data_IF_530223695535
#
_entry.id   IF_530223695535
#
_cell.length_a   1.000
_cell.length_b   1.000
_cell.length_c   1.000
_cell.angle_alpha   90.00
_cell.angle_beta   90.00
_cell.angle_gamma   90.00
#
_symmetry.space_group_name_H-M   'P 1'
#
loop_
_entity.id
_entity.type
_entity.pdbx_description
1 polymer ?
#
# COMPACT_ATOMS: atom_id res chain seq x y z
N UNK A 1 -20.19 26.41 -7.54
CA UNK A 1 -20.43 24.98 -7.03
C UNK A 1 -19.15 24.47 -7.02
N UNK A 2 -18.76 23.61 -5.92
CA UNK A 2 -18.02 22.92 -4.83
C UNK A 2 -17.49 22.48 -5.95
N UNK A 3 -16.30 22.14 -6.47
CA UNK A 3 -15.62 21.15 -7.32
C UNK A 3 -14.90 20.30 -6.67
N UNK A 4 -15.26 20.22 -5.48
CA UNK A 4 -14.68 18.47 -4.99
C UNK A 4 -15.37 17.75 -4.99
N UNK A 5 -14.75 16.39 -5.38
CA UNK A 5 -15.44 14.94 -5.61
C UNK A 5 -15.04 13.96 -4.56
N UNK A 6 -13.97 14.20 -3.84
CA UNK A 6 -13.72 13.53 -2.33
C UNK A 6 -12.75 14.07 -1.90
N UNK A 7 -13.60 14.20 -0.32
CA UNK A 7 -12.60 15.18 0.79
C UNK A 7 -12.24 13.86 1.75
N UNK A 8 -11.61 13.59 2.04
CA UNK A 8 -11.16 12.40 2.87
C UNK A 8 -10.51 13.60 4.23
N UNK A 9 -10.94 13.21 5.23
CA UNK A 9 -10.08 13.70 6.52
C UNK A 9 -9.72 13.14 7.91
N UNK A 10 -8.91 12.57 8.49
CA UNK A 10 -8.36 12.01 9.50
C UNK A 10 -8.97 10.40 9.31
N UNK A 11 -8.57 9.90 8.31
CA UNK A 11 -9.28 8.25 7.41
C UNK A 11 -8.23 7.61 8.51
N UNK A 12 -8.77 6.85 9.71
CA UNK A 12 -8.51 6.01 9.86
C UNK A 12 -9.31 4.39 10.31
N UNK A 13 -8.76 3.39 9.97
CA UNK A 13 -9.37 2.36 10.48
C UNK A 13 -8.96 1.46 11.31
N UNK A 14 -9.86 0.50 11.48
CA UNK A 14 -9.75 -0.48 12.93
C UNK A 14 -10.40 -1.93 12.24
N UNK A 15 -9.15 -2.89 12.69
CA UNK A 15 -10.21 -4.19 11.86
C UNK A 15 -10.34 -4.92 13.85
N UNK A 16 -11.42 -5.48 13.84
CA UNK A 16 -11.92 -6.35 14.75
C UNK A 16 -10.90 -7.44 14.79
N UNK A 17 -9.64 -7.93 15.64
CA UNK A 17 -9.08 -9.25 15.77
C UNK A 17 -9.26 -9.95 16.97
N UNK A 18 -9.00 -11.25 17.02
CA UNK A 18 -9.58 -12.09 18.02
C UNK A 18 -8.85 -11.59 19.47
N UNK A 19 -8.04 -10.98 19.94
CA UNK A 19 -7.40 -9.86 21.03
C UNK A 19 -7.55 -8.41 20.66
N UNK A 20 -8.60 -7.67 20.27
CA UNK A 20 -8.67 -6.48 20.36
C UNK A 20 -8.96 -5.33 19.08
N UNK A 21 -7.75 -4.38 19.23
CA UNK A 21 -8.58 -3.62 17.67
C UNK A 21 -7.47 -3.14 17.06
N UNK A 22 -7.49 -3.60 16.00
CA UNK A 22 -6.44 -3.49 15.11
C UNK A 22 -6.17 -1.90 14.49
N UNK A 23 -5.16 -1.23 14.19
CA UNK A 23 -5.37 0.49 13.87
C UNK A 23 -4.81 0.32 12.83
N UNK A 24 -5.01 -0.09 11.11
CA UNK A 24 -4.13 -0.16 10.51
C UNK A 24 -3.71 0.77 9.38
N UNK A 25 -4.72 1.90 9.47
CA UNK A 25 -4.67 3.50 8.48
C UNK A 25 -5.43 4.45 9.50
N UNK A 26 -4.12 5.40 9.45
CA UNK A 26 -4.79 6.78 10.13
C UNK A 26 -3.73 7.93 9.81
N UNK A 27 -4.64 9.04 9.71
CA UNK A 27 -4.41 10.89 9.87
C UNK A 27 -3.74 10.60 8.10
N UNK A 28 -4.75 10.05 7.21
CA UNK A 28 -4.88 9.92 5.75
C UNK A 28 -5.72 11.25 5.72
N UNK A 29 -5.60 12.63 5.39
CA UNK A 29 -6.07 13.27 5.07
C UNK A 29 -6.03 13.87 3.56
N UNK A 30 -6.70 14.36 2.92
CA UNK A 30 -6.46 14.91 1.25
C UNK A 30 -8.24 15.05 0.56
N UNK A 31 -7.70 15.96 -0.46
CA UNK A 31 -8.99 16.44 -1.11
C UNK A 31 -8.48 15.98 -2.89
N UNK A 32 -9.65 15.68 -3.33
CA UNK A 32 -9.88 15.35 -4.85
C UNK A 32 -10.59 16.21 -5.41
N UNK A 33 -10.36 16.91 -6.52
CA UNK A 33 -11.40 17.44 -7.02
C UNK A 33 -12.01 16.72 -8.12
N UNK A 34 -13.25 17.16 -9.12
CA UNK A 34 -13.38 16.50 -10.40
C UNK A 34 -12.47 16.46 -11.24
N UNK A 35 -12.25 14.92 -11.50
CA UNK A 35 -11.20 15.02 -12.49
C UNK A 35 -9.58 15.39 -12.69
N UNK A 36 -9.43 15.40 -11.07
CA UNK A 36 -8.26 15.05 -10.74
C UNK A 36 -7.72 13.41 -10.39
N UNK A 37 -6.52 13.09 -10.77
CA UNK A 37 -6.33 12.03 -9.95
C UNK A 37 -5.45 11.58 -8.64
N UNK A 38 -5.74 10.74 -8.35
CA UNK A 38 -4.75 10.42 -6.85
C UNK A 38 -4.01 9.35 -6.71
N UNK A 39 -2.33 9.51 -7.28
CA UNK A 39 -1.43 8.59 -7.51
C UNK A 39 -0.98 8.26 -5.38
N UNK A 40 -1.00 7.09 -5.34
CA UNK A 40 -0.32 6.65 -3.58
C UNK A 40 0.53 5.57 -4.29
N UNK A 41 1.96 6.56 -3.62
CA UNK A 41 3.13 6.66 -4.13
C UNK A 41 3.91 5.62 -2.71
N UNK A 42 4.79 4.97 -2.84
CA UNK A 42 5.75 4.72 -1.71
C UNK A 42 5.88 2.67 -1.39
N UNK A 43 6.82 2.70 -0.71
CA UNK A 43 7.60 1.07 -0.85
C UNK A 43 6.33 0.04 -0.66
N UNK A 44 7.21 -0.94 -1.28
CA UNK A 44 5.81 -2.38 -1.47
C UNK A 44 5.58 -2.96 0.55
N UNK A 45 4.17 -2.75 0.73
CA UNK A 45 3.78 -3.02 2.28
C UNK A 45 3.91 -1.67 3.02
N UNK A 46 4.03 -0.50 2.39
CA UNK A 46 3.21 0.56 3.23
C UNK A 46 2.39 1.12 3.15
N UNK A 47 0.81 -0.18 2.92
CA UNK A 47 -0.06 0.23 2.91
C UNK A 47 -0.85 0.86 1.93
N UNK A 48 -0.48 1.06 0.77
CA UNK A 48 -1.62 1.58 -0.07
C UNK A 48 -2.53 0.79 -0.78
N UNK A 49 -2.33 -0.75 -1.12
CA UNK A 49 -3.56 -0.80 -1.24
C UNK A 49 -4.43 -1.16 -0.36
N UNK A 50 -4.29 -1.33 1.22
CA UNK A 50 -5.17 -1.03 1.65
C UNK A 50 -5.60 0.27 2.47
N UNK A 51 -5.49 1.22 1.88
CA UNK A 51 -5.83 2.48 1.85
C UNK A 51 -6.40 2.47 0.93
N UNK A 52 -6.43 2.49 -0.48
CA UNK A 52 -7.56 1.99 -1.24
C UNK A 52 -8.65 1.05 -1.27
N UNK A 53 -8.50 0.22 -0.66
CA UNK A 53 -9.43 -0.83 -0.46
C UNK A 53 -10.05 -0.11 1.12
N UNK A 54 -9.90 0.62 2.07
CA UNK A 54 -10.07 1.13 3.13
C UNK A 54 -11.71 2.19 2.39
N UNK A 55 -10.65 3.31 1.20
CA UNK A 55 -11.37 4.60 0.47
C UNK A 55 -12.71 3.44 -0.16
N UNK A 56 -12.66 2.81 -0.71
CA UNK A 56 -13.71 1.83 -1.56
C UNK A 56 -14.93 1.61 -0.80
N UNK A 57 -14.41 1.45 0.41
CA UNK A 57 -15.65 0.78 1.70
C UNK A 57 -15.80 1.77 1.94
N UNK A 58 -15.82 3.02 2.46
CA UNK A 58 -15.86 3.97 3.56
C UNK A 58 -16.72 5.44 2.71
N UNK A 59 -16.61 5.20 1.32
CA UNK A 59 -16.80 6.53 0.52
C UNK A 59 -18.63 6.19 -0.21
N UNK A 60 -19.11 4.93 -0.07
CA UNK A 60 -20.40 4.29 -0.44
C UNK A 60 -20.88 4.64 -2.46
N UNK A 61 -20.05 4.87 -2.69
CA UNK A 61 -20.21 4.71 -4.20
C UNK A 61 -19.54 3.17 -5.05
N UNK A 62 -19.58 3.13 -6.08
CA UNK A 62 -19.48 2.32 -6.79
C UNK A 62 -18.22 2.27 -7.06
N UNK A 63 -17.10 0.63 -6.97
CA UNK A 63 -15.82 0.84 -7.16
C UNK A 63 -15.74 -0.34 -8.50
N UNK A 64 -14.37 -0.01 -9.18
CA UNK A 64 -13.77 -0.81 -9.95
C UNK A 64 -12.37 -0.80 -9.16
N UNK A 65 -11.96 -2.27 -9.05
CA UNK A 65 -11.10 -2.54 -8.61
C UNK A 65 -10.02 -3.48 -9.50
N UNK A 66 -8.97 -2.89 -10.17
CA UNK A 66 -8.08 -3.14 -11.34
C UNK A 66 -6.73 -3.36 -10.92
N UNK A 67 -6.03 -4.75 -11.30
CA UNK A 67 -4.52 -4.92 -10.85
C UNK A 67 -3.89 -5.08 -12.49
N UNK A 68 -3.06 -4.43 -12.56
CA UNK A 68 -2.20 -4.23 -13.90
C UNK A 68 -1.75 -6.03 -13.58
N UNK A 69 -1.48 -7.04 -13.15
CA UNK A 69 -1.22 -8.08 -13.26
C UNK A 69 -1.96 -8.92 -13.22
N UNK A 70 -3.41 -8.57 -13.16
CA UNK A 70 -4.34 -9.77 -13.36
C UNK A 70 -4.58 -9.27 -15.17
N UNK A 71 -3.96 -8.42 -15.92
CA UNK A 71 -3.58 -7.99 -17.13
C UNK A 71 -3.36 -8.89 -18.67
N UNK A 72 -3.60 -9.55 -19.07
CA UNK A 72 -2.48 -10.06 -20.13
C UNK A 72 -1.54 -8.51 -21.09
N UNK A 73 -0.93 -8.80 -21.39
CA UNK A 73 0.09 -7.72 -22.24
C UNK A 73 -0.17 -7.53 -23.45
N UNK A 74 -1.56 -8.55 -23.92
CA UNK A 74 -1.87 -8.95 -25.57
C UNK A 74 -3.26 -8.28 -25.73
N UNK A 75 -4.05 -8.13 -24.19
CA UNK A 75 -5.38 -7.42 -24.64
C UNK A 75 -4.88 -5.90 -24.69
N UNK A 76 -5.60 -5.71 -25.72
CA UNK A 76 -6.25 -4.20 -26.51
C UNK A 76 -7.30 -3.89 -25.59
N UNK A 77 -7.39 -2.68 -25.25
CA UNK A 77 -8.72 -2.10 -25.20
C UNK A 77 -9.14 -1.97 -23.44
N UNK A 78 -8.78 -3.31 -22.80
CA UNK A 78 -9.00 -3.72 -21.73
C UNK A 78 -9.01 -2.04 -20.53
N UNK A 79 -8.26 -1.04 -20.25
CA UNK A 79 -8.01 0.33 -20.18
C UNK A 79 -9.88 1.15 -20.24
N UNK A 80 -9.63 0.88 -21.88
CA UNK A 80 -10.82 1.38 -22.12
C UNK A 80 -12.02 0.59 -21.86
N UNK A 81 -12.04 -0.82 -21.87
CA UNK A 81 -13.25 -1.19 -21.04
C UNK A 81 -14.07 -1.00 -19.87
N UNK A 82 -12.83 -0.52 -19.00
CA UNK A 82 -12.93 -0.66 -17.77
C UNK A 82 -13.67 0.96 -17.43
N UNK A 83 -13.00 2.19 -18.09
CA UNK A 83 -13.73 3.56 -18.08
C UNK A 83 -15.10 3.51 -18.48
N UNK A 84 -15.62 2.83 -19.78
CA UNK A 84 -17.29 2.52 -19.69
C UNK A 84 -17.88 2.34 -19.19
N UNK A 85 -17.47 1.15 -18.41
CA UNK A 85 -18.00 0.50 -17.28
C UNK A 85 -18.25 1.29 -16.27
N UNK A 86 -16.91 2.13 -15.91
CA UNK A 86 -16.98 2.98 -14.67
C UNK A 86 -17.86 4.20 -15.18
N UNK A 87 -18.22 5.05 -16.14
CA UNK A 87 -19.27 5.73 -17.14
C UNK A 87 -20.91 5.28 -16.91
N UNK A 88 -20.97 3.89 -17.03
CA UNK A 88 -22.00 3.67 -17.24
C UNK A 88 -22.64 3.35 -15.21
N UNK A 89 -21.82 3.63 -14.47
CA UNK A 89 -21.85 2.91 -13.25
C UNK A 89 -21.56 4.65 -12.34
N UNK A 90 -21.00 5.09 -12.71
CA UNK A 90 -20.84 6.47 -12.23
C UNK A 90 -21.84 7.51 -11.35
N UNK A 91 -21.51 7.67 -9.73
CA UNK A 91 -20.56 7.74 -9.72
C UNK A 91 -19.30 6.97 -8.94
N UNK A 92 -18.26 6.73 -9.37
CA UNK A 92 -17.60 5.32 -9.28
C UNK A 92 -16.05 6.03 -9.34
N UNK A 93 -15.17 5.33 -8.04
CA UNK A 93 -14.15 5.27 -7.63
C UNK A 93 -13.07 3.99 -8.73
N UNK A 94 -11.93 4.13 -9.55
CA UNK A 94 -11.52 3.52 -10.25
C UNK A 94 -9.70 3.56 -9.61
N UNK A 95 -9.72 1.76 -9.14
CA UNK A 95 -8.18 1.86 -8.54
C UNK A 95 -7.60 0.87 -9.40
N UNK A 96 -6.60 1.29 -9.64
CA UNK A 96 -5.13 0.96 -10.27
C UNK A 96 -4.11 0.72 -9.61
N UNK A 97 -3.98 -0.54 -9.50
CA UNK A 97 -3.11 -1.20 -8.51
C UNK A 97 -1.87 -1.66 -9.08
N UNK A 98 -0.65 -1.70 -8.56
CA UNK A 98 0.79 -1.53 -8.83
C UNK A 98 1.31 -0.76 -10.31
N UNK A 99 0.81 0.08 -10.68
CA UNK A 99 0.70 0.64 -12.19
C UNK A 99 2.09 0.32 -12.71
N UNK A 100 3.22 0.39 -11.79
CA UNK A 100 4.43 0.49 -12.11
C UNK A 100 5.20 -0.55 -12.88
N UNK A 101 3.95 -2.24 -12.34
CA UNK A 101 4.80 -3.40 -12.77
C UNK A 101 4.64 -3.85 -14.22
N UNK A 102 4.27 -3.15 -14.57
CA UNK A 102 4.21 -2.57 -15.95
C UNK A 102 5.82 -2.23 -17.23
N UNK A 103 6.55 -1.49 -16.05
CA UNK A 103 7.84 -0.71 -16.77
C UNK A 103 8.55 -1.65 -16.46
N UNK A 104 8.48 -3.10 -16.29
CA UNK A 104 10.22 -4.00 -16.58
C UNK A 104 9.52 -4.44 -17.59
N UNK A 105 10.02 -4.37 -18.78
CA UNK A 105 9.88 -5.30 -20.16
C UNK A 105 10.98 -5.91 -19.84
N UNK A 106 11.02 -7.61 -20.16
CA UNK A 106 12.29 -8.01 -19.68
C UNK A 106 13.07 -7.99 -20.40
N UNK A 107 13.42 -7.02 -21.31
CA UNK A 107 14.58 -6.76 -22.33
C UNK A 107 15.35 -5.48 -21.90
N UNK A 108 14.78 -4.54 -20.59
CA UNK A 108 15.57 -4.45 -19.82
C UNK A 108 15.69 -2.69 -20.83
N UNK A 109 14.85 -2.27 -21.62
CA UNK A 109 15.05 -1.40 -22.37
C UNK A 109 13.44 -0.64 -21.15
N UNK A 110 13.92 0.38 -20.53
CA UNK A 110 12.40 0.90 -20.06
C UNK A 110 11.74 1.93 -20.51
N UNK A 111 10.75 1.39 -21.22
CA UNK A 111 9.87 1.73 -22.22
C UNK A 111 8.13 2.06 -21.18
N UNK A 112 7.49 3.02 -21.75
CA UNK A 112 5.54 3.23 -21.33
C UNK A 112 5.04 1.66 -22.01
N UNK A 113 4.02 1.07 -21.24
CA UNK A 113 3.68 0.34 -21.93
C UNK A 113 1.97 0.50 -22.11
N UNK A 114 1.49 0.06 -23.55
CA UNK A 114 0.64 0.33 -23.86
C UNK A 114 -0.89 0.23 -23.36
N UNK A 115 -0.45 -0.32 -21.73
CA UNK A 115 -1.48 -0.51 -21.23
C UNK A 115 -1.38 0.87 -20.37
N UNK A 116 -0.56 1.33 -19.59
CA UNK A 116 0.04 2.68 -19.03
C UNK A 116 -0.36 3.83 -19.74
N UNK A 117 0.36 3.18 -21.04
CA UNK A 117 -0.44 4.96 -22.79
C UNK A 117 -1.99 5.17 -22.21
N UNK A 118 -2.48 3.53 -22.62
CA UNK A 118 -3.56 3.99 -22.93
C UNK A 118 -4.26 4.77 -21.33
N UNK A 119 -3.60 4.20 -20.45
CA UNK A 119 -4.59 4.76 -19.12
C UNK A 119 -4.29 6.31 -18.98
N UNK A 120 -3.12 6.82 -19.25
CA UNK A 120 -2.91 8.21 -19.09
C UNK A 120 -3.21 8.64 -19.99
N UNK A 121 -4.28 8.06 -21.55
CA UNK A 121 -4.84 8.62 -22.35
C UNK A 121 -6.73 8.64 -22.07
N UNK A 122 -6.91 7.59 -21.19
CA UNK A 122 -8.36 7.74 -20.32
C UNK A 122 -8.26 9.01 -19.32
N UNK A 123 -7.48 9.05 -18.88
CA UNK A 123 -7.17 9.99 -17.55
C UNK A 123 -7.30 11.75 -18.09
N UNK A 124 -6.92 11.93 -19.38
CA UNK A 124 -7.14 13.08 -20.04
C UNK A 124 -8.36 13.36 -20.67
N UNK A 125 -9.47 12.30 -21.19
CA UNK A 125 -10.46 12.53 -20.75
C UNK A 125 -11.67 13.20 -20.04
N UNK A 126 -10.89 14.19 -19.43
CA UNK A 126 -11.71 15.08 -18.25
C UNK A 126 -13.36 14.87 -18.19
N UNK A 127 -13.69 15.81 -19.55
CA UNK A 127 -14.95 16.21 -19.47
C UNK A 127 -15.87 14.35 -19.71
N UNK A 128 -15.47 13.50 -19.71
CA UNK A 128 -15.63 12.28 -20.14
C UNK A 128 -15.98 11.43 -18.29
N UNK A 129 -15.19 11.58 -17.47
CA UNK A 129 -14.67 10.79 -16.44
C UNK A 129 -15.56 12.31 -15.13
N UNK A 130 -16.35 13.00 -15.33
CA UNK A 130 -16.62 14.09 -14.56
C UNK A 130 -16.74 13.62 -12.65
N UNK A 131 -17.35 12.12 -13.01
CA UNK A 131 -17.65 11.91 -11.55
C UNK A 131 -17.44 10.37 -11.62
N UNK A 132 -15.83 10.52 -12.10
CA UNK A 132 -14.90 9.28 -11.95
C UNK A 132 -13.80 9.86 -10.93
N UNK A 133 -13.38 9.41 -9.95
CA UNK A 133 -12.58 9.34 -9.33
C UNK A 133 -11.44 8.45 -9.25
N UNK A 134 -10.19 8.95 -10.03
CA UNK A 134 -8.87 7.37 -10.41
C UNK A 134 -8.26 7.31 -8.93
N UNK A 135 -7.37 6.12 -8.37
CA UNK A 135 -6.78 6.03 -7.34
C UNK A 135 -5.99 5.38 -8.21
N UNK A 136 -4.51 5.45 -8.05
CA UNK A 136 -3.63 4.38 -8.45
C UNK A 136 -2.43 4.08 -7.39
N UNK A 137 -2.14 3.26 -7.62
CA UNK A 137 -0.73 2.53 -6.74
C UNK A 137 0.55 2.18 -7.45
N UNK A 138 1.85 3.32 -7.25
CA UNK A 138 3.07 2.65 -7.46
C UNK A 138 3.69 2.57 -6.25
N UNK A 139 5.17 1.62 -6.30
CA UNK A 139 5.98 1.48 -5.21
C UNK A 139 7.80 2.71 -6.14
N UNK A 140 7.21 2.64 -7.62
CA UNK A 140 8.49 3.40 -8.38
C UNK A 140 8.19 5.09 -8.83
N UNK A 141 8.09 5.96 -7.80
CA UNK A 141 8.02 7.46 -8.47
C UNK A 141 8.79 7.60 -10.00
N UNK A 142 10.09 7.09 -9.95
CA UNK A 142 10.40 7.21 -11.28
C UNK A 142 9.59 6.72 -12.66
N UNK A 143 9.30 5.44 -12.12
CA UNK A 143 8.14 5.27 -13.46
C UNK A 143 6.70 6.01 -13.89
N UNK A 144 6.20 6.74 -12.59
CA UNK A 144 4.87 7.68 -13.08
C UNK A 144 5.75 9.33 -13.70
N UNK A 145 6.90 9.37 -13.01
CA UNK A 145 7.52 10.71 -13.66
C UNK A 145 7.54 10.44 -14.88
N UNK A 146 8.04 9.28 -15.54
CA UNK A 146 8.96 9.11 -16.81
C UNK A 146 7.24 9.24 -17.56
N UNK A 147 6.71 8.68 -17.28
CA UNK A 147 4.42 8.36 -18.09
C UNK A 147 4.68 9.83 -18.09
N UNK A 148 4.76 10.18 -16.92
CA UNK A 148 3.89 11.93 -16.90
C UNK A 148 4.59 13.14 -17.47
N UNK A 149 6.11 12.68 -18.33
CA UNK A 149 7.06 13.68 -18.54
C UNK A 149 6.33 14.69 -19.43
N UNK A 150 5.76 14.44 -20.47
CA UNK A 150 5.34 15.05 -21.65
C UNK A 150 3.84 15.28 -21.34
N UNK A 151 3.10 14.81 -20.02
CA UNK A 151 1.90 14.79 -19.91
C UNK A 151 1.90 15.34 -18.35
N UNK A 152 2.19 16.30 -18.20
CA UNK A 152 1.47 17.33 -16.71
C UNK A 152 0.05 17.23 -16.66
N UNK A 153 0.17 17.20 -15.01
CA UNK A 153 -1.29 17.28 -14.90
C UNK A 153 -2.53 16.20 -14.58
N UNK A 154 -1.84 15.46 -14.77
CA UNK A 154 -2.96 13.43 -15.01
C UNK A 154 -2.95 12.65 -13.32
N UNK A 155 -1.68 12.80 -12.62
CA UNK A 155 -1.67 12.91 -11.51
C UNK A 155 -1.38 14.07 -9.99
N UNK A 156 -2.74 14.79 -9.94
CA UNK A 156 -2.69 15.82 -9.55
C UNK A 156 -2.01 16.00 -8.42
N UNK A 157 -2.69 14.95 -7.68
CA UNK A 157 -2.51 14.31 -6.48
C UNK A 157 -1.77 13.59 -5.99
N UNK A 158 -0.20 13.32 -5.70
CA UNK A 158 0.43 12.51 -5.08
C UNK A 158 0.51 12.34 -3.44
N UNK A 159 0.13 11.08 -2.98
CA UNK A 159 0.47 10.74 -1.60
C UNK A 159 1.43 9.86 -1.24
N UNK A 160 2.14 10.18 -0.83
CA UNK A 160 3.58 9.73 -0.48
C UNK A 160 3.54 9.02 0.79
N UNK A 161 3.86 7.51 0.85
CA UNK A 161 3.82 6.74 2.24
C UNK A 161 5.40 6.09 1.93
N UNK A 162 5.57 6.89 3.72
CA UNK A 162 6.95 6.74 3.79
C UNK A 162 6.91 5.63 4.64
N UNK A 163 8.18 4.96 5.11
CA UNK A 163 8.42 4.17 6.21
C UNK A 163 7.99 4.42 7.59
N UNK A 164 7.38 3.70 8.50
CA UNK A 164 6.91 4.23 9.75
C UNK A 164 7.56 4.83 10.44
N UNK A 165 7.39 5.58 11.27
CA UNK A 165 7.79 6.38 12.48
C UNK A 165 8.51 5.45 13.34
N UNK A 166 9.26 5.84 14.40
CA UNK A 166 9.35 4.85 15.56
C UNK A 166 8.40 4.11 16.20
N UNK A 167 7.42 5.55 16.77
CA UNK A 167 5.86 5.06 17.54
C UNK A 167 5.34 4.10 16.69
N UNK A 168 4.95 4.61 15.31
CA UNK A 168 4.20 3.70 14.19
C UNK A 168 4.90 2.57 13.90
N UNK A 169 5.97 2.18 13.92
CA UNK A 169 6.76 0.77 14.37
C UNK A 169 6.36 -0.45 15.65
N UNK A 170 6.24 0.53 16.75
CA UNK A 170 5.79 -0.19 18.07
C UNK A 170 4.09 -0.13 17.95
N UNK A 171 3.58 0.43 17.39
CA UNK A 171 1.85 0.08 17.19
C UNK A 171 2.29 -1.00 16.42
N UNK A 172 2.65 -1.13 15.19
CA UNK A 172 3.14 -2.12 14.11
C UNK A 172 3.46 -3.63 14.91
N UNK A 173 4.42 -3.61 15.71
CA UNK A 173 4.60 -4.45 16.16
C UNK A 173 3.45 -4.79 17.16
N UNK A 174 2.87 -4.59 18.24
CA UNK A 174 1.85 -4.68 19.13
C UNK A 174 1.21 -5.42 18.60
N UNK A 175 0.45 -4.53 17.20
CA UNK A 175 -0.78 -5.22 16.29
C UNK A 175 -0.10 -6.70 15.31
N UNK A 176 0.77 -7.11 15.65
CA UNK A 176 1.15 -8.10 14.81
C UNK A 176 1.75 -8.87 15.74
N UNK A 177 1.95 -9.12 16.91
CA UNK A 177 2.23 -9.32 17.85
C UNK A 177 1.40 -10.16 18.79
N UNK A 178 0.07 -9.24 18.77
CA UNK A 178 -1.03 -9.42 19.66
C UNK A 178 -1.78 -10.62 20.19
N UNK A 179 -1.89 -11.82 19.10
CA UNK A 179 -2.25 -12.89 18.89
C UNK A 179 -1.00 -14.02 19.44
N UNK A 180 -0.14 -13.54 19.96
CA UNK A 180 0.73 -14.55 20.24
C UNK A 180 1.52 -14.09 21.62
N UNK A 181 2.17 -14.91 22.52
CA UNK A 181 2.80 -14.83 24.01
C UNK A 181 4.20 -14.12 23.97
N UNK A 182 3.82 -12.33 23.96
CA UNK A 182 5.33 -11.71 24.32
C UNK A 182 6.15 -12.02 25.83
N UNK A 183 7.49 -12.58 25.61
CA UNK A 183 8.33 -12.95 26.41
C UNK A 183 8.31 -11.22 27.11
N UNK A 184 8.38 -11.41 28.93
CA UNK A 184 8.41 -10.18 29.26
C UNK A 184 9.73 -9.45 29.44
N UNK A 185 10.94 -9.75 28.92
CA UNK A 185 11.98 -9.37 28.94
C UNK A 185 12.10 -8.88 27.16
N UNK A 186 10.85 -8.78 26.64
CA UNK A 186 10.89 -8.29 24.84
C UNK A 186 10.10 -6.90 24.78
N UNK A 187 11.21 -5.83 24.96
CA UNK A 187 10.97 -4.42 24.59
C UNK A 187 10.51 -3.74 23.22
N UNK A 188 9.52 -3.87 22.90
CA UNK A 188 8.91 -3.60 21.54
C UNK A 188 9.23 -2.38 21.47
N UNK A 189 9.52 -1.55 22.26
CA UNK A 189 10.53 0.03 21.65
C UNK A 189 12.06 0.06 21.28
N UNK A 190 12.63 -0.98 21.76
CA UNK A 190 13.80 -1.12 21.32
C UNK A 190 13.97 -1.98 19.83
N UNK A 191 13.17 -3.17 20.00
CA UNK A 191 12.87 -4.00 18.50
C UNK A 191 12.27 -2.76 17.24
N UNK A 192 11.15 -1.68 17.93
CA UNK A 192 11.35 -0.81 16.56
C UNK A 192 12.48 0.22 16.58
N UNK A 193 13.24 0.42 17.58
CA UNK A 193 14.44 1.71 17.38
C UNK A 193 15.43 0.50 16.21
N UNK A 194 15.75 -1.08 16.37
CA UNK A 194 16.40 -1.69 15.46
C UNK A 194 15.84 -2.11 14.14
N UNK A 195 14.03 -2.15 13.90
CA UNK A 195 13.77 -1.48 12.64
C UNK A 195 13.26 -0.36 12.13
N UNK A 196 14.35 0.30 12.06
CA UNK A 196 14.52 1.87 11.82
C UNK A 196 14.86 1.46 10.23
N UNK A 197 14.10 2.72 9.38
CA UNK A 197 14.36 2.15 7.94
C UNK A 197 13.01 1.01 7.38
N UNK A 198 12.87 0.17 7.89
CA UNK A 198 11.72 -0.73 8.07
C UNK A 198 10.72 -0.42 7.24
N UNK A 199 9.82 -0.83 6.07
CA UNK A 199 8.39 -0.86 5.96
C UNK A 199 7.41 -1.51 6.72
N UNK A 200 6.09 -1.09 6.60
CA UNK A 200 5.50 -1.92 7.23
C UNK A 200 5.27 -3.37 7.38
N UNK A 201 5.83 -4.01 6.04
CA UNK A 201 5.62 -5.64 5.79
C UNK A 201 6.93 -6.26 6.44
N UNK A 202 7.89 -5.16 6.57
CA UNK A 202 9.19 -5.91 7.35
C UNK A 202 9.28 -5.81 8.99
N UNK A 203 8.38 -4.84 9.46
CA UNK A 203 7.81 -5.32 11.19
C UNK A 203 7.01 -6.28 10.90
N UNK A 204 6.01 -6.64 9.97
CA UNK A 204 4.89 -8.12 10.35
C UNK A 204 5.81 -9.21 9.77
N UNK A 205 6.80 -9.40 9.25
CA UNK A 205 7.73 -10.03 8.65
C UNK A 205 8.93 -10.69 9.90
N UNK A 206 9.51 -9.66 11.00
CA UNK A 206 10.20 -9.48 11.88
C UNK A 206 9.37 -10.83 12.87
N UNK A 207 8.23 -10.53 13.10
CA UNK A 207 7.22 -11.00 13.87
C UNK A 207 6.82 -12.26 13.43
N UNK A 208 6.66 -12.67 12.49
CA UNK A 208 6.07 -13.78 12.13
C UNK A 208 6.98 -14.99 11.70
N UNK A 209 8.44 -14.34 11.31
CA UNK A 209 9.92 -15.33 11.44
C UNK A 209 9.96 -15.66 12.74
N UNK A 210 9.59 -14.63 13.83
CA UNK A 210 10.10 -15.09 15.03
C UNK A 210 9.14 -16.09 15.32
N UNK A 211 7.60 -16.10 15.18
CA UNK A 211 6.43 -17.19 15.62
C UNK A 211 6.84 -18.13 14.68
N UNK A 212 7.08 -18.59 13.72
CA UNK A 212 7.69 -19.68 12.83
C UNK A 212 8.56 -20.49 13.89
N UNK A 213 9.85 -19.51 13.95
CA UNK A 213 11.27 -20.13 14.93
C UNK A 213 10.78 -20.66 16.09
N UNK A 214 10.01 -20.18 16.56
CA UNK A 214 9.15 -20.40 18.12
C UNK A 214 8.62 -21.69 18.01
N UNK A 215 7.28 -21.72 17.09
CA UNK A 215 6.59 -22.83 16.54
C UNK A 215 7.44 -24.28 16.32
N UNK A 216 8.33 -23.91 15.44
CA UNK A 216 9.58 -25.03 14.73
C UNK A 216 10.34 -25.89 16.26
N UNK A 217 10.44 -25.09 17.44
CA UNK A 217 11.34 -25.60 18.45
C UNK A 217 10.03 -25.59 19.55
N UNK A 218 9.12 -25.89 19.31
CA UNK A 218 7.59 -26.30 20.48
C UNK A 218 7.73 -24.73 21.40
N UNK A 219 7.63 -23.65 21.42
CA UNK A 219 7.77 -22.65 22.45
C UNK A 219 6.90 -22.11 22.10
N UNK A 220 5.94 -22.62 22.84
CA UNK A 220 4.54 -21.85 23.63
C UNK A 220 4.07 -21.62 25.04
N UNK A 221 3.70 -20.61 25.29
CA UNK A 221 2.83 -20.64 26.68
C UNK A 221 2.09 -21.79 27.33
N UNK A 222 2.15 -22.20 28.74
CA UNK A 222 1.13 -22.99 29.62
C UNK A 222 -0.38 -23.09 28.81
N UNK A 223 -1.10 -22.06 28.15
CA UNK A 223 -2.43 -22.18 27.88
C UNK A 223 -2.47 -21.83 26.06
N UNK A 224 -0.90 -22.50 25.33
CA UNK A 224 -1.07 -23.06 24.10
C UNK A 224 -0.48 -21.84 23.24
N UNK A 225 -0.13 -20.46 23.39
CA UNK A 225 0.26 -19.36 22.56
C UNK A 225 1.73 -19.36 23.03
N UNK A 226 2.05 -19.46 21.02
CA UNK A 226 3.46 -19.44 20.85
C UNK A 226 4.06 -18.16 21.21
N UNK A 227 5.04 -17.91 22.13
CA UNK A 227 5.58 -16.97 22.26
C UNK A 227 6.98 -16.68 20.91
N UNK A 228 6.62 -14.64 21.76
CA UNK A 228 8.00 -14.15 20.36
C UNK A 228 8.50 -13.41 21.40
N UNK A 229 10.18 -14.56 21.34
CA UNK A 229 11.30 -14.37 22.09
C UNK A 229 11.77 -13.00 21.65
N UNK A 230 12.99 -12.92 22.53
CA UNK A 230 13.81 -11.57 22.15
C UNK A 230 15.01 -12.44 21.06
N UNK A 231 15.37 -13.29 21.77
CA UNK A 231 16.12 -14.46 20.84
C UNK A 231 15.46 -14.58 19.18
N UNK A 232 14.37 -14.51 19.07
CA UNK A 232 13.60 -14.75 17.50
C UNK A 232 13.47 -14.10 16.44
N UNK A 233 12.95 -12.72 17.61
CA UNK A 233 12.93 -11.37 17.05
C UNK A 233 14.33 -11.17 16.16
N UNK A 234 15.61 -11.28 17.01
CA UNK A 234 16.72 -10.68 17.16
C UNK A 234 17.25 -11.32 15.70
N UNK A 235 16.70 -12.77 15.86
CA UNK A 235 17.76 -13.35 14.38
C UNK A 235 16.86 -13.01 13.42
N UNK A 236 15.57 -12.64 13.08
CA UNK A 236 14.73 -11.89 11.88
C UNK A 236 15.41 -11.01 11.94
N UNK A 237 15.81 -9.61 12.41
CA UNK A 237 15.94 -8.94 12.12
C UNK A 237 17.48 -8.72 11.65
N UNK A 238 18.61 -9.34 12.14
CA UNK A 238 19.72 -9.70 11.95
C UNK A 238 19.94 -10.00 10.59
N UNK A 239 19.08 -11.25 9.64
CA UNK A 239 18.77 -11.62 8.64
C UNK A 239 18.30 -10.40 7.60
N UNK A 240 17.25 -9.49 7.91
CA UNK A 240 17.13 -8.46 6.78
C UNK A 240 18.26 -7.77 6.54
N UNK A 241 19.26 -7.17 7.54
CA UNK A 241 20.38 -6.68 7.47
C UNK A 241 21.35 -7.02 6.70
N UNK A 242 21.78 -8.33 6.77
CA UNK A 242 22.85 -9.16 5.62
C UNK A 242 21.91 -9.62 4.70
N UNK A 243 20.81 -9.29 4.48
CA UNK A 243 20.41 -9.59 2.50
C UNK A 243 20.48 -8.58 1.97
N UNK A 244 20.94 -7.27 2.40
CA UNK A 244 21.12 -6.11 1.30
C UNK A 244 19.71 -5.23 1.14
N UNK A 245 18.90 -6.10 1.89
CA UNK A 245 17.07 -5.19 1.27
C UNK A 245 16.60 -4.13 1.97
N UNK A 246 17.90 -3.11 2.47
CA UNK A 246 17.98 -1.91 2.69
C UNK A 246 18.17 -0.71 1.80
N UNK A 247 17.20 -0.47 0.87
CA UNK A 247 17.25 0.92 0.24
C UNK A 247 16.47 1.94 1.76
N UNK A 248 17.46 2.66 2.59
CA UNK A 248 16.30 3.78 3.19
C UNK A 248 16.61 4.97 2.54
N UNK A 249 15.26 5.02 1.96
CA UNK A 249 14.98 6.76 1.79
C UNK A 249 15.05 6.95 2.66
N UNK A 250 16.22 8.35 2.81
CA UNK A 250 16.12 9.37 3.85
C UNK A 250 14.92 10.17 3.72
N UNK A 251 14.82 10.60 5.44
CA UNK A 251 14.03 11.96 5.35
C UNK A 251 13.68 13.05 4.04
#
# INVERSE_FOLDING_TARGET
MSDLALLVEDLWVEYPARRGVVKAVRGVTFEVHRGETLALIGESGSGKTLTCRILAGVCGVNVIHATMKDMSPFQESIVGEIYELARAISPCIVVWEDVDIIGADRSGTGGITHVLADLLNELDGFERNHNIVTLATTNREEVMDEALANRPGRFDLKLRFGNPDTEQRIRLLRLFARDYAVDEDVSLADVAVRLEGCSGAHVREAVQRSVVAAMERGECTGDGRVRVTRANLDAAIAEFKQKGTFIGFGK
#
